data_IF_672359713864
#
_entry.id   IF_672359713864
#
_cell.length_a   1.000
_cell.length_b   1.000
_cell.length_c   1.000
_cell.angle_alpha   90.00
_cell.angle_beta   90.00
_cell.angle_gamma   90.00
#
_symmetry.space_group_name_H-M   'P 1'
#
loop_
_entity.id
_entity.type
_entity.pdbx_description
1 polymer ?
#
# COMPACT_ATOMS: atom_id res chain seq x y z
N UNK A 1 0.19 2.01 4.77
CA UNK A 1 -1.25 1.41 4.73
C UNK A 1 -2.12 2.54 5.45
N UNK A 2 -2.13 3.54 6.51
CA UNK A 2 -2.52 4.55 6.96
C UNK A 2 -2.92 6.01 5.90
N UNK A 3 -1.65 6.06 5.12
CA UNK A 3 -2.25 7.10 4.10
C UNK A 3 -2.53 6.81 3.21
N UNK A 4 -2.41 6.27 2.48
CA UNK A 4 -3.04 5.23 1.31
C UNK A 4 -4.70 5.42 1.95
N UNK A 5 -5.30 4.88 3.05
CA UNK A 5 -6.75 4.51 3.27
C UNK A 5 -7.06 6.58 3.57
N UNK A 6 -6.62 7.06 3.86
CA UNK A 6 -6.91 8.29 4.44
C UNK A 6 -6.74 9.10 3.15
N UNK A 7 -6.23 9.20 2.02
CA UNK A 7 -6.13 9.37 0.60
C UNK A 7 -7.36 8.85 -0.22
N UNK A 8 -7.89 7.62 0.38
CA UNK A 8 -8.69 6.58 -0.28
C UNK A 8 -10.34 7.40 0.22
N UNK A 9 -10.31 8.52 0.97
CA UNK A 9 -11.06 8.81 1.99
C UNK A 9 -11.97 7.88 3.04
N UNK A 10 -11.50 6.63 3.09
CA UNK A 10 -12.34 5.74 3.69
C UNK A 10 -11.81 5.34 5.01
N UNK A 11 -12.42 5.32 5.85
CA UNK A 11 -12.30 5.31 6.88
C UNK A 11 -12.19 3.44 7.90
N UNK A 12 -11.32 3.53 8.93
CA UNK A 12 -10.86 2.50 9.19
C UNK A 12 -12.05 1.49 9.29
N UNK A 13 -13.30 1.83 10.02
CA UNK A 13 -14.34 1.26 9.97
C UNK A 13 -14.93 0.56 8.63
N UNK A 14 -15.21 1.26 7.66
CA UNK A 14 -15.69 1.07 6.49
C UNK A 14 -14.58 0.15 5.30
N UNK A 15 -13.29 0.29 5.64
CA UNK A 15 -12.28 -0.64 5.20
C UNK A 15 -12.16 -2.25 5.36
N UNK A 16 -12.54 -2.09 6.92
CA UNK A 16 -12.64 -3.21 7.66
C UNK A 16 -13.82 -4.27 7.57
N UNK A 17 -15.36 -3.43 6.75
CA UNK A 17 -16.40 -3.95 6.17
C UNK A 17 -15.77 -4.33 4.77
N UNK A 18 -15.19 -3.37 3.92
CA UNK A 18 -15.21 -3.41 2.74
C UNK A 18 -14.37 -4.64 2.38
N UNK A 19 -13.42 -5.50 3.69
CA UNK A 19 -12.55 -6.33 3.14
C UNK A 19 -12.61 -7.66 3.77
N UNK A 20 -14.19 -7.95 4.45
CA UNK A 20 -15.18 -8.96 4.95
C UNK A 20 -14.86 -9.19 6.59
N UNK A 21 -14.03 -8.28 7.01
CA UNK A 21 -13.61 -8.78 8.24
C UNK A 21 -14.55 -8.22 9.83
N UNK A 22 -16.04 -8.16 9.04
CA UNK A 22 -17.17 -7.86 10.37
C UNK A 22 -17.13 -5.86 10.63
N UNK A 23 -18.15 -5.82 11.12
CA UNK A 23 -18.72 -4.38 10.84
C UNK A 23 -17.88 -3.79 12.44
N UNK A 24 -18.26 -4.50 13.63
CA UNK A 24 -17.60 -4.24 14.77
C UNK A 24 -16.10 -4.66 15.06
N UNK A 25 -15.55 -5.45 14.55
CA UNK A 25 -13.96 -6.03 15.01
C UNK A 25 -13.08 -5.78 13.39
N UNK A 26 -13.65 -5.38 12.77
CA UNK A 26 -12.88 -4.45 11.53
C UNK A 26 -12.22 -3.33 11.67
N UNK A 27 -12.84 -2.21 12.23
CA UNK A 27 -11.88 -1.21 12.84
C UNK A 27 -10.50 -1.55 13.69
N UNK A 28 -10.65 -2.57 14.43
CA UNK A 28 -10.03 -2.91 15.68
C UNK A 28 -8.81 -3.74 14.83
N UNK A 29 -9.47 -4.08 14.18
CA UNK A 29 -8.29 -5.42 13.09
C UNK A 29 -7.15 -4.04 12.03
N UNK A 30 -7.84 -3.38 11.72
CA UNK A 30 -7.36 -2.11 10.70
C UNK A 30 -6.39 -1.42 11.61
N UNK A 31 -7.00 -0.97 12.71
CA UNK A 31 -6.45 0.02 13.20
C UNK A 31 -4.57 -1.05 13.90
N UNK A 32 -4.70 -2.44 14.12
CA UNK A 32 -3.99 -3.12 14.56
C UNK A 32 -2.70 -2.92 13.50
N UNK A 33 -3.53 -3.17 12.62
CA UNK A 33 -2.21 -3.33 10.73
C UNK A 33 -2.09 -1.91 11.00
N UNK A 34 -2.34 -0.53 10.62
CA UNK A 34 -2.12 0.34 10.82
C UNK A 34 -0.39 1.08 11.68
N UNK A 35 -0.85 0.14 12.73
CA UNK A 35 0.22 0.68 13.95
C UNK A 35 1.09 -0.64 13.96
N UNK A 36 1.29 -1.70 13.13
CA UNK A 36 2.10 -2.40 12.71
C UNK A 36 2.19 -3.67 14.16
N UNK A 37 1.33 -3.38 15.01
CA UNK A 37 0.89 -4.33 16.09
C UNK A 37 0.75 -5.77 15.99
N UNK A 38 0.18 -6.21 14.63
CA UNK A 38 -0.34 -7.36 14.16
C UNK A 38 0.04 -7.39 12.56
N UNK A 39 0.21 -8.43 11.86
CA UNK A 39 0.53 -8.60 10.44
C UNK A 39 -0.98 -9.11 10.43
N UNK A 40 -1.23 -8.78 8.65
CA UNK A 40 -2.12 -9.40 8.15
C UNK A 40 -1.66 -10.62 7.23
N UNK A 41 -2.71 -11.20 7.14
CA UNK A 41 -1.90 -12.71 5.78
C UNK A 41 -1.87 -11.75 4.72
N UNK A 42 -1.42 -12.68 3.45
CA UNK A 42 -1.24 -12.13 2.17
C UNK A 42 -2.68 -11.71 1.65
N UNK A 43 -3.58 -12.72 1.62
CA UNK A 43 -4.85 -12.67 1.06
C UNK A 43 -5.48 -11.49 1.85
N UNK A 44 -5.75 -10.97 3.21
CA UNK A 44 -6.13 -9.62 3.64
C UNK A 44 -5.70 -8.75 3.59
N UNK A 45 -3.98 -8.92 3.15
CA UNK A 45 -3.40 -7.59 2.35
C UNK A 45 -3.51 -7.72 1.09
N UNK A 46 -4.02 -8.35 0.29
CA UNK A 46 -4.24 -8.06 -1.57
C UNK A 46 -5.68 -7.75 -1.10
N UNK A 47 -6.52 -7.68 -0.67
CA UNK A 47 -7.73 -7.29 -0.25
C UNK A 47 -7.92 -5.98 0.36
N UNK A 48 -7.07 -5.65 1.03
CA UNK A 48 -6.77 -3.78 1.54
C UNK A 48 -6.28 -3.44 -0.01
N UNK A 49 -5.22 -3.89 -0.65
CA UNK A 49 -4.54 -3.20 -1.21
C UNK A 49 -5.24 -2.80 -2.59
N UNK A 50 -6.35 -3.52 -2.95
CA UNK A 50 -6.95 -3.82 -4.15
C UNK A 50 -8.13 -2.54 -3.89
N UNK A 51 -8.84 -2.49 -2.37
CA UNK A 51 -9.75 -1.41 -1.80
C UNK A 51 -9.33 -0.44 -1.91
N UNK A 52 -7.93 -0.16 -1.47
CA UNK A 52 -7.49 1.20 -1.60
C UNK A 52 -6.37 1.72 -2.87
N UNK A 53 -6.77 0.43 -4.06
CA UNK A 53 -6.37 0.82 -5.33
C UNK A 53 -4.84 1.53 -5.45
N UNK A 54 -4.08 0.22 -4.83
CA UNK A 54 -2.92 0.91 -4.51
C UNK A 54 -1.99 -0.73 -4.77
N UNK A 55 -0.59 -0.68 -5.27
CA UNK A 55 0.15 -1.85 -5.22
C UNK A 55 0.19 -2.49 -4.04
N UNK A 56 0.01 -3.66 -3.74
CA UNK A 56 0.76 -4.77 -2.50
C UNK A 56 1.53 -4.47 -2.01
N UNK A 57 2.85 -3.99 -2.26
CA UNK A 57 4.21 -3.70 -2.40
C UNK A 57 4.03 -2.44 -1.35
N UNK A 58 3.29 -1.64 -1.17
CA UNK A 58 2.96 -0.16 -0.54
C UNK A 58 2.38 -0.83 0.76
N UNK A 59 2.07 -1.27 0.83
CA UNK A 59 1.45 -1.68 2.23
C UNK A 59 2.56 -2.35 3.53
N UNK A 60 3.84 -2.77 2.72
CA UNK A 60 4.68 -3.35 3.37
C UNK A 60 6.46 -2.67 3.15
N UNK A 61 6.26 -1.01 2.64
CA UNK A 61 7.41 -0.32 2.26
C UNK A 61 7.74 -0.13 3.39
N UNK A 62 8.91 -0.13 4.22
CA UNK A 62 10.13 -0.21 5.26
C UNK A 62 10.33 1.16 5.52
N UNK A 63 9.95 2.32 4.25
CA UNK A 63 10.13 3.81 4.62
C UNK A 63 9.04 4.32 3.49
N UNK A 64 8.52 5.43 4.31
CA UNK A 64 7.93 6.61 3.43
C UNK A 64 8.18 6.87 1.84
N UNK A 65 9.27 7.24 1.52
CA UNK A 65 10.12 7.36 0.51
C UNK A 65 9.76 6.21 -0.28
N UNK A 66 10.46 4.88 0.32
CA UNK A 66 10.10 3.70 -1.22
C UNK A 66 8.51 3.72 -1.00
N UNK A 67 7.70 3.64 -0.16
CA UNK A 67 6.27 4.08 -0.47
C UNK A 67 6.02 4.71 -1.33
N UNK A 68 5.98 5.90 -1.42
CA UNK A 68 5.82 7.20 -2.14
C UNK A 68 6.54 6.81 -3.41
N UNK A 69 7.90 5.96 -3.73
CA UNK A 69 8.47 5.53 -4.81
C UNK A 69 7.49 4.45 -5.49
N UNK A 70 6.74 3.72 -4.68
CA UNK A 70 6.02 2.75 -5.48
C UNK A 70 4.60 3.48 -6.29
N UNK A 71 3.97 4.03 -5.15
CA UNK A 71 2.81 4.73 -5.53
C UNK A 71 2.90 5.65 -6.95
N UNK A 72 4.32 6.24 -7.05
CA UNK A 72 4.42 7.15 -8.18
C UNK A 72 5.13 6.31 -9.42
N UNK A 73 5.48 5.21 -9.20
CA UNK A 73 5.61 4.24 -10.22
C UNK A 73 4.81 3.23 -10.46
N UNK A 74 3.61 2.84 -9.78
CA UNK A 74 2.69 2.35 -10.90
C UNK A 74 1.93 3.38 -11.57
N UNK A 75 1.93 4.48 -11.16
CA UNK A 75 1.11 5.63 -11.79
C UNK A 75 1.45 6.03 -13.92
N UNK A 76 2.88 5.28 -13.45
CA UNK A 76 3.42 5.60 -14.87
C UNK A 76 2.90 4.27 -15.80
N UNK A 77 2.75 4.59 -17.25
CA UNK A 77 2.80 3.83 -18.08
C UNK A 77 3.93 2.68 -17.67
N UNK A 78 3.75 1.67 -18.86
CA UNK A 78 5.04 0.52 -18.84
C UNK A 78 5.91 0.86 -19.53
N UNK A 79 5.93 1.48 -20.20
CA UNK A 79 7.07 2.54 -21.21
C UNK A 79 7.54 3.62 -20.29
N UNK A 80 7.15 4.08 -19.52
CA UNK A 80 7.67 4.88 -18.49
C UNK A 80 8.41 4.38 -17.39
N UNK A 81 7.66 3.49 -17.06
CA UNK A 81 8.68 2.70 -15.83
C UNK A 81 9.81 2.00 -16.33
N UNK A 82 9.75 0.99 -17.75
CA UNK A 82 10.86 0.68 -17.78
C UNK A 82 12.39 1.90 -17.86
N UNK A 83 11.73 2.98 -18.53
CA UNK A 83 13.03 4.01 -18.80
C UNK A 83 13.56 4.70 -17.53
N UNK A 84 12.09 4.54 -16.46
CA UNK A 84 12.32 5.33 -14.92
C UNK A 84 13.72 4.27 -14.34
N UNK A 85 13.24 2.98 -14.47
CA UNK A 85 13.47 1.80 -14.15
C UNK A 85 15.74 1.77 -14.49
N UNK A 86 15.29 2.37 -15.82
CA UNK A 86 16.83 1.87 -16.40
C UNK A 86 17.61 3.09 -15.93
N UNK A 87 16.83 4.71 -15.71
CA UNK A 87 17.75 5.91 -14.82
C UNK A 87 18.11 5.52 -13.56
N UNK A 88 17.11 5.11 -12.65
CA UNK A 88 17.40 4.68 -11.56
C UNK A 88 18.80 3.69 -11.47
N UNK A 89 18.58 2.47 -12.22
CA UNK A 89 20.13 1.63 -12.42
C UNK A 89 20.86 2.26 -13.13
N UNK A 90 21.18 2.98 -13.50
CA UNK A 90 22.42 4.13 -14.35
C UNK A 90 22.71 4.71 -12.68
N UNK A 91 21.64 5.35 -12.23
CA UNK A 91 22.21 6.26 -11.06
C UNK A 91 23.01 5.33 -9.60
N UNK A 92 22.41 4.37 -9.88
CA UNK A 92 23.04 3.46 -8.09
C UNK A 92 24.19 2.21 -8.99
N UNK A 93 24.80 1.96 -10.09
CA UNK A 93 25.73 1.63 -10.43
C UNK A 93 26.96 3.13 -10.61
N UNK A 94 26.70 3.69 -10.22
CA UNK A 94 27.93 5.07 -10.22
C UNK A 94 28.55 5.28 -9.20
N UNK A 95 27.94 4.44 -7.88
CA UNK A 95 28.97 4.09 -6.88
C UNK A 95 29.89 2.94 -7.07
#
# INVERSE_FOLDING_TARGET
MKSARAQAGVSQRELGALIGLGKTVGSTRINRYEQQKSLCDMETAFQIARKLNVPLAYLFAESDVLADMIIAFSDLTQSEQVKMLKELKRRASRD
#
